data_IF_125229848330
#
_entry.id   IF_125229848330
#
_cell.length_a   1.000
_cell.length_b   1.000
_cell.length_c   1.000
_cell.angle_alpha   90.00
_cell.angle_beta   90.00
_cell.angle_gamma   90.00
#
_symmetry.space_group_name_H-M   'P 1'
#
loop_
_entity.id
_entity.type
_entity.pdbx_description
1 polymer ?
#
# COMPACT_ATOMS: atom_id res chain seq x y z
N UNK A 1 -8.88 0.78 10.95
CA UNK A 1 -8.22 0.70 9.83
C UNK A 1 -7.35 -1.09 10.17
N UNK A 2 -7.22 -1.54 8.72
CA UNK A 2 -6.60 -2.55 8.69
C UNK A 2 -5.68 -2.64 7.31
N UNK A 3 -4.96 -3.20 7.51
CA UNK A 3 -4.08 -3.81 5.85
C UNK A 3 -4.70 -5.12 5.70
N UNK A 4 -5.74 -5.59 4.24
CA UNK A 4 -6.13 -6.96 4.40
C UNK A 4 -5.57 -7.63 3.37
N UNK A 5 -4.51 -7.42 2.66
CA UNK A 5 -3.59 -7.90 1.43
C UNK A 5 -2.59 -6.71 1.42
N UNK A 6 -1.31 -7.64 0.96
CA UNK A 6 -0.59 -6.80 0.04
C UNK A 6 -0.29 -7.70 -1.31
N UNK A 7 0.06 -7.11 -2.47
CA UNK A 7 0.20 -8.07 -3.43
C UNK A 7 1.40 -7.61 -4.13
N UNK A 8 2.57 -7.98 -4.14
CA UNK A 8 3.63 -8.03 -4.99
C UNK A 8 4.23 -9.10 -5.57
N UNK A 9 5.16 -8.38 -6.18
CA UNK A 9 5.98 -9.97 -7.22
C UNK A 9 6.80 -10.59 -6.43
N UNK A 10 7.06 -11.48 -6.54
CA UNK A 10 8.19 -12.89 -5.53
C UNK A 10 9.24 -11.94 -5.70
N UNK A 11 10.01 -12.11 -7.29
CA UNK A 11 11.49 -11.08 -7.31
C UNK A 11 11.35 -10.31 -8.76
N UNK A 12 11.93 -9.42 -8.66
CA UNK A 12 12.43 -8.48 -9.13
C UNK A 12 13.88 -8.07 -9.84
N UNK A 13 14.17 -7.51 -10.43
CA UNK A 13 15.76 -7.39 -11.30
C UNK A 13 15.74 -5.99 -11.13
N UNK A 14 16.57 -5.81 -10.59
CA UNK A 14 17.82 -4.08 -9.63
C UNK A 14 17.43 -3.87 -11.00
N UNK A 15 17.16 -2.48 -10.92
CA UNK A 15 16.50 -0.94 -12.11
C UNK A 15 15.23 -1.04 -12.74
N UNK A 16 14.42 -2.58 -12.57
CA UNK A 16 12.90 -2.66 -13.14
C UNK A 16 12.17 -2.59 -12.18
N UNK A 17 11.31 -1.55 -12.75
CA UNK A 17 9.99 -1.25 -11.46
C UNK A 17 8.77 -2.57 -11.53
N UNK A 18 8.06 -2.79 -10.74
CA UNK A 18 7.69 -3.33 -9.82
C UNK A 18 6.64 -2.64 -9.13
N UNK A 19 5.16 -3.12 -9.25
CA UNK A 19 3.63 -2.52 -8.63
C UNK A 19 3.80 -3.73 -7.17
N UNK A 20 2.94 -2.27 -6.47
CA UNK A 20 3.22 -2.92 -5.21
C UNK A 20 1.60 -3.02 -4.80
N UNK A 21 0.47 -2.96 -4.75
CA UNK A 21 -0.56 -3.38 -4.10
C UNK A 21 -1.01 -3.36 -2.93
N UNK A 22 -1.65 -2.22 -2.55
CA UNK A 22 -1.94 -2.91 -0.80
C UNK A 22 -3.58 -2.68 -0.74
N UNK A 23 -4.25 -3.60 0.05
CA UNK A 23 -5.94 -3.53 -0.11
C UNK A 23 -5.37 -2.82 1.40
N UNK A 24 -6.39 -2.36 1.72
CA UNK A 24 -6.68 -1.45 3.54
C UNK A 24 -8.31 -1.70 4.01
N UNK A 25 -8.95 -1.61 4.97
CA UNK A 25 -10.07 -1.65 4.94
C UNK A 25 -10.51 -0.86 6.16
N UNK A 26 -11.69 0.09 6.10
CA UNK A 26 -11.95 0.28 8.04
C UNK A 26 -12.46 -0.30 8.51
N UNK A 27 -11.75 -0.73 9.59
CA UNK A 27 -12.82 -2.12 10.78
C UNK A 27 -13.70 -1.16 11.33
N UNK A 28 -13.37 0.42 11.76
CA UNK A 28 -13.94 0.85 12.72
C UNK A 28 -15.43 1.32 12.44
N UNK A 29 -16.43 1.94 13.33
CA UNK A 29 -17.77 2.53 13.21
C UNK A 29 -17.96 3.76 12.17
N UNK A 30 -16.91 4.50 12.37
CA UNK A 30 -16.74 6.00 11.47
C UNK A 30 -15.99 5.86 10.63
N UNK A 31 -16.29 6.67 9.41
CA UNK A 31 -15.51 7.48 8.48
C UNK A 31 -14.23 8.46 8.78
N UNK A 32 -13.29 7.56 8.30
CA UNK A 32 -11.92 8.33 8.74
C UNK A 32 -11.11 8.30 7.31
N UNK A 33 -9.71 8.76 7.96
CA UNK A 33 -8.87 8.73 6.77
C UNK A 33 -7.94 7.75 7.40
N UNK A 34 -6.87 7.51 6.53
CA UNK A 34 -5.61 6.56 6.47
C UNK A 34 -4.77 7.32 5.63
N UNK A 35 -3.08 7.34 6.19
CA UNK A 35 -2.26 7.33 5.49
C UNK A 35 -1.58 5.86 5.07
N UNK A 36 -1.45 5.26 4.40
CA UNK A 36 -0.74 3.78 3.37
C UNK A 36 0.40 4.38 3.37
N UNK A 37 1.40 3.81 3.94
CA UNK A 37 2.80 3.94 3.60
C UNK A 37 3.44 2.59 3.37
N UNK A 38 4.65 2.36 2.25
CA UNK A 38 5.35 0.85 1.43
C UNK A 38 6.76 1.65 1.95
N UNK A 39 7.16 0.39 2.37
CA UNK A 39 9.06 0.55 2.61
C UNK A 39 9.44 -0.18 1.96
N UNK A 40 10.74 -0.23 1.16
CA UNK A 40 11.46 -1.43 0.96
C UNK A 40 13.00 -1.33 1.33
N UNK A 41 13.26 -2.40 2.21
CA UNK A 41 14.66 -2.31 2.63
C UNK A 41 14.67 -0.96 3.94
N UNK A 42 13.70 -0.36 4.73
CA UNK A 42 13.74 0.73 5.37
C UNK A 42 13.42 1.93 4.68
N UNK A 43 14.11 2.23 3.12
CA UNK A 43 13.46 2.97 2.69
C UNK A 43 11.99 3.46 2.23
N UNK A 44 11.79 4.37 2.22
CA UNK A 44 10.26 4.87 1.82
C UNK A 44 10.03 4.60 0.23
N UNK A 45 9.21 3.84 -0.41
CA UNK A 45 8.43 3.85 -1.88
C UNK A 45 7.76 4.99 -1.75
N UNK A 46 6.61 4.59 -0.88
CA UNK A 46 5.66 5.96 -1.32
C UNK A 46 4.80 5.90 -0.38
N UNK A 47 3.57 7.10 0.14
CA UNK A 47 2.63 7.45 0.36
C UNK A 47 1.00 8.08 -0.14
N UNK A 48 0.51 7.17 0.10
CA UNK A 48 -1.07 7.80 -0.46
C UNK A 48 -2.13 8.06 1.05
N UNK A 49 -2.88 8.78 1.36
CA UNK A 49 -3.64 8.66 1.89
C UNK A 49 -5.10 8.19 1.43
N UNK A 50 -5.75 7.64 2.08
CA UNK A 50 -7.14 7.24 1.76
C UNK A 50 -8.38 7.21 2.76
N UNK A 51 -9.92 7.79 2.29
CA UNK A 51 -10.90 8.19 2.85
C UNK A 51 -11.59 7.19 2.72
N UNK A 52 -12.62 6.18 4.16
CA UNK A 52 -13.29 5.57 3.82
C UNK A 52 -14.42 4.99 4.79
N UNK A 53 -15.24 4.96 4.02
CA UNK A 53 -16.32 4.70 5.03
C UNK A 53 -16.94 3.41 5.82
N UNK A 54 -17.16 3.22 7.06
CA UNK A 54 -17.32 1.99 7.37
C UNK A 54 -17.26 0.70 6.77
N UNK A 55 -16.59 -0.18 7.16
CA UNK A 55 -16.43 -1.54 6.15
C UNK A 55 -16.60 -1.34 4.63
N UNK A 56 -15.57 0.00 4.27
CA UNK A 56 -15.37 -0.20 3.01
C UNK A 56 -13.68 -0.69 2.86
N UNK A 57 -12.81 -0.69 1.52
CA UNK A 57 -11.84 -0.96 1.51
C UNK A 57 -11.54 -0.53 0.30
N UNK A 58 -10.08 0.07 -0.07
CA UNK A 58 -9.74 0.14 -1.02
C UNK A 58 -8.43 -0.14 -1.47
N UNK A 59 -7.93 -0.54 -2.33
CA UNK A 59 -6.58 -0.92 -3.32
C UNK A 59 -6.10 0.38 -3.14
N UNK A 60 -5.04 0.21 -2.71
CA UNK A 60 -3.34 1.45 -3.36
C UNK A 60 -2.48 0.90 -4.02
N UNK A 61 -1.93 1.21 -5.24
CA UNK A 61 -0.96 0.89 -5.88
C UNK A 61 0.03 2.02 -5.64
N UNK A 62 1.21 1.09 -5.58
CA UNK A 62 2.57 2.06 -5.50
C UNK A 62 3.62 0.96 -6.51
N UNK A 63 4.72 2.42 -7.01
CA UNK A 63 5.55 1.64 -8.07
C UNK A 63 6.97 1.71 -7.11
N UNK A 64 7.63 0.40 -7.04
CA UNK A 64 8.59 0.25 -6.81
C UNK A 64 9.99 -0.17 -7.88
N UNK A 65 10.76 0.88 -7.60
CA UNK A 65 12.24 0.11 -8.67
C UNK A 65 13.71 -0.04 -7.80
N UNK A 66 13.57 -1.14 -7.42
CA UNK A 66 15.21 -1.74 -7.02
C UNK A 66 16.20 -1.29 -7.19
N UNK A 67 17.11 -0.82 -6.18
CA UNK A 67 18.66 -0.07 -6.75
C UNK A 67 18.73 1.21 -7.49
N UNK A 68 17.06 1.92 -8.10
CA UNK A 68 17.37 2.96 -8.24
C UNK A 68 17.65 4.10 -6.96
#
# INVERSE_FOLDING_TARGET
FAVRSVDAPSQVDLGNSATVTVSVGNTGDGSGTATVQVSANGSLVGGRSVTLSPGQSRDVGFTWTPGA
#
